data_IF_249738481979
#
_entry.id   IF_249738481979
#
_cell.length_a   1.000
_cell.length_b   1.000
_cell.length_c   1.000
_cell.angle_alpha   90.00
_cell.angle_beta   90.00
_cell.angle_gamma   90.00
#
_symmetry.space_group_name_H-M   'P 1'
#
loop_
_entity.id
_entity.type
_entity.pdbx_description
1 polymer ?
#
# COMPACT_ATOMS: atom_id res chain seq x y z
N UNK A 1 42.70 19.25 -39.19
CA UNK A 1 43.66 19.02 -39.44
C UNK A 1 44.50 18.04 -40.47
N UNK A 2 44.74 18.85 -41.72
CA UNK A 2 45.05 18.17 -43.34
C UNK A 2 46.70 17.66 -43.10
N UNK A 3 46.71 16.43 -43.53
CA UNK A 3 47.64 15.91 -44.10
C UNK A 3 47.94 15.21 -45.18
N UNK A 4 48.65 16.55 -46.00
CA UNK A 4 48.46 16.37 -47.13
C UNK A 4 49.97 15.19 -47.85
N UNK A 5 49.43 14.24 -48.27
CA UNK A 5 50.31 12.86 -48.80
C UNK A 5 51.08 13.71 -50.09
N UNK A 6 52.21 13.84 -50.01
CA UNK A 6 52.52 14.16 -51.20
C UNK A 6 52.95 13.20 -52.55
N UNK A 7 52.46 14.08 -53.44
CA UNK A 7 52.88 13.38 -54.82
C UNK A 7 54.28 13.65 -55.37
N UNK A 8 55.21 12.76 -55.10
CA UNK A 8 56.93 12.93 -54.88
C UNK A 8 57.23 11.38 -55.24
N UNK A 9 58.34 11.08 -56.08
CA UNK A 9 59.20 9.76 -56.22
C UNK A 9 58.46 8.33 -56.94
N UNK A 10 57.74 8.78 -58.08
CA UNK A 10 58.77 7.87 -59.07
C UNK A 10 58.84 8.28 -60.71
N UNK A 11 59.38 9.54 -60.85
CA UNK A 11 59.68 9.95 -61.76
C UNK A 11 60.91 10.07 -62.21
N UNK A 12 62.08 9.17 -62.48
CA UNK A 12 63.77 9.03 -62.84
C UNK A 12 63.93 7.59 -63.01
N UNK A 13 63.68 7.11 -64.62
CA UNK A 13 64.54 5.84 -65.09
C UNK A 13 63.65 6.09 -66.58
N UNK A 14 64.17 6.95 -66.94
CA UNK A 14 64.24 6.51 -68.67
C UNK A 14 64.74 7.52 -69.93
N UNK A 15 65.61 8.57 -69.12
CA UNK A 15 66.45 9.49 -70.04
C UNK A 15 68.18 9.51 -70.10
N UNK A 16 68.67 9.19 -70.86
CA UNK A 16 70.17 9.04 -71.26
C UNK A 16 70.92 7.98 -71.03
N UNK A 17 71.80 7.95 -71.98
CA UNK A 17 71.86 8.15 -73.46
C UNK A 17 72.92 7.43 -73.83
N UNK A 18 72.83 6.75 -75.24
CA UNK A 18 74.02 6.72 -75.82
C UNK A 18 73.92 6.51 -77.32
N UNK A 19 74.46 7.78 -77.80
CA UNK A 19 74.26 8.21 -79.62
C UNK A 19 75.70 7.55 -79.85
N UNK A 20 76.16 6.84 -80.72
CA UNK A 20 76.96 7.24 -81.70
C UNK A 20 76.64 5.87 -82.68
N UNK A 21 77.22 7.08 -84.22
CA UNK A 21 76.82 6.20 -85.59
C UNK A 21 76.81 4.92 -86.19
N UNK A 22 76.49 4.58 -86.71
CA UNK A 22 76.48 3.74 -88.16
C UNK A 22 75.83 2.86 -88.51
N UNK A 23 75.51 3.41 -89.85
CA UNK A 23 74.53 2.14 -90.85
C UNK A 23 74.47 0.49 -90.30
N UNK A 24 73.34 0.54 -90.66
CA UNK A 24 72.53 -1.03 -90.54
C UNK A 24 72.25 -1.82 -89.10
N UNK A 25 71.00 -1.39 -88.57
CA UNK A 25 70.18 -2.95 -87.94
C UNK A 25 69.17 -2.43 -88.02
N UNK A 26 68.62 -4.16 -88.64
CA UNK A 26 67.53 -5.01 -88.06
C UNK A 26 66.23 -3.96 -87.63
N UNK A 27 65.24 -4.48 -88.43
CA UNK A 27 63.93 -4.30 -88.22
C UNK A 27 62.69 -5.14 -87.43
N UNK A 28 64.00 -6.15 -86.43
CA UNK A 28 63.79 -6.97 -85.82
C UNK A 28 63.14 -6.81 -84.08
N UNK A 29 63.82 -5.70 -83.43
CA UNK A 29 64.11 -5.89 -82.18
C UNK A 29 62.96 -4.75 -81.71
N UNK A 30 62.26 -4.27 -82.45
CA UNK A 30 60.89 -3.18 -81.93
C UNK A 30 60.48 -4.03 -81.67
N UNK A 31 59.39 -5.02 -82.45
CA UNK A 31 58.02 -5.58 -82.72
C UNK A 31 58.55 -6.74 -81.42
N UNK A 32 59.48 -6.98 -80.97
CA UNK A 32 59.67 -8.02 -79.89
C UNK A 32 59.28 -6.91 -78.95
N UNK A 33 59.70 -5.79 -78.64
CA UNK A 33 59.70 -4.88 -77.68
C UNK A 33 58.35 -4.70 -77.61
N UNK A 34 57.62 -4.26 -78.40
CA UNK A 34 56.11 -3.93 -78.33
C UNK A 34 55.34 -5.05 -78.15
N UNK A 35 55.48 -6.64 -78.13
CA UNK A 35 54.98 -7.77 -77.81
C UNK A 35 55.44 -8.05 -76.17
N UNK A 36 56.69 -7.30 -75.75
CA UNK A 36 56.47 -7.55 -74.27
C UNK A 36 56.16 -6.43 -73.51
N UNK A 37 55.92 -5.35 -74.30
CA UNK A 37 55.39 -4.33 -72.94
C UNK A 37 53.72 -4.63 -73.06
N UNK A 38 53.20 -4.86 -74.47
CA UNK A 38 51.55 -5.76 -74.42
C UNK A 38 51.58 -6.53 -73.18
N UNK A 39 52.33 -7.50 -73.24
CA UNK A 39 52.25 -8.58 -71.82
C UNK A 39 52.56 -7.63 -70.77
N UNK A 40 53.56 -7.24 -70.33
CA UNK A 40 53.44 -5.99 -69.19
C UNK A 40 52.08 -5.18 -68.81
N UNK A 41 51.82 -4.71 -69.76
CA UNK A 41 50.63 -3.72 -69.72
C UNK A 41 49.44 -4.75 -69.05
N UNK A 42 49.42 -5.92 -70.18
CA UNK A 42 48.22 -6.83 -69.28
C UNK A 42 48.26 -7.18 -67.97
N UNK A 43 49.81 -7.78 -68.26
CA UNK A 43 50.27 -8.13 -66.18
C UNK A 43 49.60 -7.16 -65.30
N UNK A 44 50.42 -5.95 -65.41
CA UNK A 44 50.11 -4.85 -65.02
C UNK A 44 48.35 -4.70 -64.54
N UNK A 45 47.49 -4.52 -65.57
CA UNK A 45 46.09 -4.01 -65.77
C UNK A 45 45.93 -5.78 -64.56
N UNK A 46 45.86 -6.86 -64.88
CA UNK A 46 45.07 -7.86 -64.09
C UNK A 46 46.14 -7.77 -62.66
N UNK A 47 46.72 -7.09 -62.32
CA UNK A 47 47.84 -7.07 -60.71
C UNK A 47 46.71 -5.63 -60.24
N UNK A 48 46.34 -4.59 -61.17
CA UNK A 48 45.83 -3.38 -60.66
C UNK A 48 44.30 -4.16 -60.19
N UNK A 49 43.31 -4.57 -61.32
CA UNK A 49 42.22 -5.64 -60.94
C UNK A 49 42.22 -6.39 -59.46
N UNK A 50 43.66 -6.66 -58.93
CA UNK A 50 43.39 -7.25 -57.93
C UNK A 50 43.38 -6.38 -56.80
N UNK A 51 44.15 -5.36 -57.26
CA UNK A 51 44.52 -4.47 -55.92
C UNK A 51 43.17 -4.14 -55.74
N UNK A 52 42.46 -3.59 -56.87
CA UNK A 52 41.14 -2.80 -56.85
C UNK A 52 39.93 -3.41 -56.43
N UNK A 53 39.98 -5.18 -56.75
CA UNK A 53 39.04 -5.98 -56.00
C UNK A 53 39.56 -6.04 -54.04
N UNK A 54 40.65 -5.74 -53.84
CA UNK A 54 41.13 -6.12 -52.69
C UNK A 54 40.88 -4.64 -51.44
N UNK A 55 40.93 -3.52 -52.39
CA UNK A 55 40.62 -2.19 -51.85
C UNK A 55 39.24 -2.01 -51.50
N UNK A 56 38.22 -2.36 -52.22
CA UNK A 56 36.46 -2.59 -52.19
C UNK A 56 36.23 -3.28 -51.52
N UNK A 57 36.93 -4.99 -51.17
CA UNK A 57 36.75 -5.67 -49.98
C UNK A 57 37.24 -5.33 -48.69
N UNK A 58 38.37 -4.00 -48.93
CA UNK A 58 38.47 -3.68 -47.75
C UNK A 58 37.46 -2.55 -46.96
N UNK A 59 37.09 -1.53 -48.04
CA UNK A 59 36.33 -0.43 -47.86
C UNK A 59 34.72 -1.27 -47.07
N UNK A 60 34.41 -2.52 -47.49
CA UNK A 60 33.45 -3.30 -47.16
C UNK A 60 33.33 -3.66 -45.94
N UNK A 61 34.16 -4.42 -45.58
CA UNK A 61 34.92 -4.82 -44.30
C UNK A 61 35.00 -3.72 -43.01
N UNK A 62 35.20 -2.39 -43.85
CA UNK A 62 36.00 -1.11 -42.68
C UNK A 62 34.08 -0.55 -42.57
N UNK A 63 33.53 -0.85 -43.46
CA UNK A 63 32.05 0.00 -43.34
C UNK A 63 30.83 -1.13 -42.49
N UNK A 64 31.05 -2.24 -42.70
CA UNK A 64 30.38 -3.48 -41.36
C UNK A 64 31.23 -2.99 -40.31
N UNK A 65 32.71 -3.39 -40.13
CA UNK A 65 33.31 -3.50 -38.75
C UNK A 65 32.69 -1.83 -38.06
N UNK A 66 32.77 -0.85 -38.60
CA UNK A 66 31.88 0.56 -38.04
C UNK A 66 30.44 0.14 -37.41
N UNK A 67 29.76 -0.25 -38.51
CA UNK A 67 28.20 -0.68 -38.38
C UNK A 67 28.20 -1.11 -36.90
N UNK A 68 29.19 -2.65 -36.78
CA UNK A 68 29.01 -3.37 -35.81
C UNK A 68 29.42 -3.05 -34.63
N UNK A 69 30.36 -1.74 -34.34
CA UNK A 69 31.09 -1.15 -33.34
C UNK A 69 29.95 -0.19 -32.49
N UNK A 70 29.07 0.08 -33.88
CA UNK A 70 27.96 1.07 -33.28
C UNK A 70 26.57 0.43 -32.66
N UNK A 71 26.61 -0.75 -33.36
CA UNK A 71 24.76 -1.60 -32.94
C UNK A 71 26.15 -2.08 -31.12
N UNK A 72 26.98 -2.29 -31.34
CA UNK A 72 27.68 -2.78 -29.98
C UNK A 72 27.36 -1.97 -29.00
N UNK A 73 27.51 -0.63 -29.14
CA UNK A 73 27.58 0.48 -28.11
C UNK A 73 26.12 0.75 -28.14
N UNK A 74 24.95 0.45 -28.54
CA UNK A 74 23.92 0.83 -28.52
C UNK A 74 23.02 -0.41 -27.94
N UNK A 75 23.79 -1.56 -28.07
CA UNK A 75 23.44 -2.90 -26.89
C UNK A 75 23.85 -2.28 -26.07
N UNK A 76 25.23 -2.33 -25.38
CA UNK A 76 25.78 -2.04 -24.32
C UNK A 76 25.16 -1.07 -23.47
N UNK A 77 24.79 0.14 -23.14
CA UNK A 77 23.95 0.99 -23.28
C UNK A 77 22.36 0.61 -22.97
N UNK A 78 21.97 -0.11 -23.74
CA UNK A 78 20.59 -0.85 -23.26
C UNK A 78 21.06 -2.00 -22.43
N UNK A 79 21.12 -2.63 -22.43
CA UNK A 79 21.58 -3.66 -21.51
C UNK A 79 22.13 -3.16 -20.31
N UNK A 80 22.73 -1.86 -20.00
CA UNK A 80 23.32 -1.15 -18.65
C UNK A 80 21.79 -0.54 -17.86
N UNK A 81 20.84 -0.05 -19.37
CA UNK A 81 19.64 0.39 -18.91
C UNK A 81 18.51 -0.57 -18.05
N UNK A 82 18.58 -1.78 -18.55
CA UNK A 82 17.81 -2.90 -18.46
C UNK A 82 18.20 -3.51 -16.98
N UNK A 83 19.60 -3.66 -17.01
CA UNK A 83 20.16 -4.04 -15.97
C UNK A 83 19.98 -3.27 -14.45
N UNK A 84 20.01 -1.76 -14.90
CA UNK A 84 19.04 -0.86 -13.49
C UNK A 84 17.99 -0.93 -13.14
N UNK A 85 16.80 -1.35 -14.31
CA UNK A 85 15.63 -1.71 -13.85
C UNK A 85 15.56 -3.44 -13.19
N UNK A 86 16.51 -3.72 -13.57
CA UNK A 86 15.64 -5.11 -12.63
C UNK A 86 16.21 -5.00 -11.57
N UNK A 87 17.32 -4.22 -11.35
CA UNK A 87 17.97 -3.80 -9.63
C UNK A 87 16.85 -3.01 -8.71
N UNK A 88 16.36 -1.70 -9.63
CA UNK A 88 14.63 -1.15 -9.23
C UNK A 88 13.98 -2.34 -8.98
N UNK A 89 13.57 -2.93 -9.94
CA UNK A 89 12.36 -4.33 -9.36
C UNK A 89 13.10 -5.14 -8.28
N UNK A 90 14.06 -5.34 -8.08
CA UNK A 90 14.65 -6.46 -6.97
C UNK A 90 14.81 -5.51 -5.74
N UNK A 91 14.91 -4.14 -5.75
CA UNK A 91 14.39 -3.77 -4.74
C UNK A 91 13.03 -3.16 -4.23
N UNK A 92 12.53 -3.39 -5.40
CA UNK A 92 11.04 -3.14 -4.63
C UNK A 92 10.52 -4.22 -4.66
N UNK A 93 10.52 -5.09 -4.88
CA UNK A 93 10.14 -6.98 -4.43
C UNK A 93 10.60 -7.11 -3.07
N UNK A 94 11.72 -6.89 -2.46
CA UNK A 94 12.42 -6.81 -1.03
C UNK A 94 11.40 -6.07 -0.45
N UNK A 95 11.13 -4.07 -0.74
CA UNK A 95 10.10 -3.51 -0.27
C UNK A 95 9.02 -3.96 0.19
N UNK A 96 8.47 -4.76 -0.61
CA UNK A 96 7.18 -5.41 -0.48
C UNK A 96 7.17 -6.71 0.69
N UNK A 97 7.97 -7.11 0.29
CA UNK A 97 8.35 -8.51 1.20
C UNK A 97 8.29 -8.11 2.73
N UNK A 98 8.89 -6.97 2.49
CA UNK A 98 9.23 -6.51 3.98
C UNK A 98 8.09 -5.92 4.59
N UNK A 99 7.43 -5.01 3.87
CA UNK A 99 5.79 -4.53 4.08
C UNK A 99 5.07 -6.07 4.28
N UNK A 100 4.96 -6.89 3.47
CA UNK A 100 4.03 -8.20 3.69
C UNK A 100 4.15 -8.73 5.02
N UNK A 101 5.53 -8.94 5.71
CA UNK A 101 5.98 -9.74 6.78
C UNK A 101 5.53 -8.24 7.91
N UNK A 102 5.09 -6.80 8.15
CA UNK A 102 4.45 -6.04 8.51
C UNK A 102 3.23 -6.11 9.36
N UNK A 103 2.55 -6.68 7.77
CA UNK A 103 1.01 -6.65 7.91
C UNK A 103 0.74 -8.06 8.81
N UNK A 104 1.59 -8.75 8.60
CA UNK A 104 1.40 -10.30 8.74
C UNK A 104 1.50 -9.75 10.70
N UNK A 105 2.34 -9.43 10.96
CA UNK A 105 2.94 -8.87 12.12
C UNK A 105 1.42 -8.27 12.95
N UNK A 106 0.92 -7.24 12.36
CA UNK A 106 -0.02 -6.03 12.25
C UNK A 106 -1.09 -7.01 12.78
N UNK A 107 -1.85 -7.64 11.66
CA UNK A 107 -2.92 -8.31 11.98
C UNK A 107 -3.13 -9.59 12.90
N UNK A 108 -1.93 -9.93 13.48
CA UNK A 108 -1.14 -10.94 14.57
C UNK A 108 -1.94 -10.28 16.10
N UNK A 109 -1.45 -8.69 15.75
CA UNK A 109 -1.92 -8.06 17.21
C UNK A 109 -2.90 -7.53 17.28
N UNK A 110 -3.90 -7.62 15.70
CA UNK A 110 -5.18 -6.80 16.03
C UNK A 110 -6.30 -7.59 16.33
N UNK A 111 -6.09 -8.98 15.99
CA UNK A 111 -7.07 -10.36 16.54
C UNK A 111 -6.88 -10.29 18.12
N UNK A 112 -5.84 -10.25 19.32
CA UNK A 112 -5.90 -10.51 20.57
C UNK A 112 -6.19 -9.48 20.88
N UNK A 113 -6.25 -7.98 19.95
CA UNK A 113 -6.67 -6.64 20.64
C UNK A 113 -8.36 -6.65 20.82
N UNK A 114 -8.94 -7.34 19.27
CA UNK A 114 -10.18 -7.19 19.52
C UNK A 114 -11.12 -8.51 20.75
N UNK A 115 -9.98 -9.47 20.64
CA UNK A 115 -10.89 -10.44 21.93
C UNK A 115 -10.85 -9.31 22.96
N UNK A 116 -9.55 -8.64 23.88
CA UNK A 116 -9.51 -7.74 24.64
C UNK A 116 -10.55 -6.99 25.13
N UNK A 117 -10.48 -6.26 23.95
CA UNK A 117 -11.62 -4.98 23.58
C UNK A 117 -12.96 -5.49 24.29
N UNK A 118 -13.56 -6.84 23.31
CA UNK A 118 -14.85 -7.67 23.98
C UNK A 118 -14.79 -7.94 24.99
N UNK A 119 -13.86 -8.70 25.88
CA UNK A 119 -14.13 -8.53 27.37
C UNK A 119 -13.87 -7.77 28.03
N UNK A 120 -13.05 -6.39 27.71
CA UNK A 120 -12.88 -5.19 28.56
C UNK A 120 -14.46 -5.02 28.76
N UNK A 121 -15.50 -4.68 27.37
CA UNK A 121 -16.66 -4.49 27.41
C UNK A 121 -17.72 -5.40 28.08
N UNK A 122 -17.45 -6.69 27.99
CA UNK A 122 -18.02 -7.68 29.16
C UNK A 122 -17.92 -6.91 30.61
N UNK A 123 -16.83 -6.74 30.52
CA UNK A 123 -15.92 -6.40 32.31
C UNK A 123 -17.02 -5.18 32.40
N UNK A 124 -17.12 -4.28 31.74
CA UNK A 124 -17.63 -2.69 31.86
C UNK A 124 -19.18 -2.80 31.86
N UNK A 125 -20.32 -3.87 31.23
CA UNK A 125 -21.33 -3.80 31.26
C UNK A 125 -21.65 -4.61 32.51
N UNK A 126 -20.84 -5.33 33.10
CA UNK A 126 -20.94 -6.15 34.52
C UNK A 126 -20.64 -4.72 35.86
N UNK A 127 -19.42 -4.32 35.51
CA UNK A 127 -19.36 -3.34 36.57
C UNK A 127 -20.17 -1.87 36.54
N UNK A 128 -20.99 -1.58 35.20
CA UNK A 128 -21.60 -0.50 35.43
C UNK A 128 -23.19 -1.24 35.73
N UNK A 129 -24.39 -0.08 35.70
CA UNK A 129 -25.73 0.25 36.29
C UNK A 129 -26.53 -0.84 35.55
N UNK A 130 -27.39 -1.69 36.13
CA UNK A 130 -28.12 -3.03 35.57
C UNK A 130 -29.18 -2.55 34.61
N UNK A 131 -28.75 -1.84 33.17
CA UNK A 131 -30.23 -1.80 32.23
C UNK A 131 -29.24 -2.59 31.16
N UNK A 132 -30.76 -3.37 30.55
CA UNK A 132 -30.45 -4.01 29.30
C UNK A 132 -29.80 -4.74 29.25
N UNK A 133 -29.36 -5.18 30.61
CA UNK A 133 -28.21 -5.88 31.14
C UNK A 133 -27.76 -7.35 29.49
N UNK A 134 -29.13 -8.33 29.79
CA UNK A 134 -29.32 -9.26 28.89
C UNK A 134 -29.22 -8.96 27.29
N UNK A 135 -29.33 -7.74 27.05
CA UNK A 135 -29.48 -7.23 25.59
C UNK A 135 -27.71 -7.19 25.26
N UNK A 136 -27.56 -6.41 26.18
CA UNK A 136 -25.72 -5.90 26.22
C UNK A 136 -25.23 -7.09 25.98
N UNK A 137 -24.86 -8.23 27.43
CA UNK A 137 -24.39 -9.37 27.17
C UNK A 137 -24.93 -10.15 25.83
N UNK A 138 -25.91 -10.56 25.43
CA UNK A 138 -25.76 -10.84 24.03
C UNK A 138 -25.26 -10.55 22.91
N UNK A 139 -24.99 -8.97 23.10
CA UNK A 139 -24.60 -8.40 21.77
C UNK A 139 -22.85 -8.98 21.92
N UNK A 140 -22.31 -9.23 23.17
CA UNK A 140 -20.88 -9.14 23.45
C UNK A 140 -20.77 -10.70 23.10
N UNK A 141 -21.81 -11.35 23.31
CA UNK A 141 -21.74 -13.08 22.91
C UNK A 141 -21.89 -12.93 21.39
N UNK A 142 -22.90 -12.52 20.72
CA UNK A 142 -22.87 -12.31 19.14
C UNK A 142 -21.13 -11.93 18.50
N UNK A 143 -20.65 -11.17 19.24
CA UNK A 143 -19.16 -10.40 18.58
C UNK A 143 -18.02 -11.68 19.12
N UNK A 144 -18.40 -12.25 20.48
CA UNK A 144 -17.17 -13.76 20.02
C UNK A 144 -17.92 -14.75 19.03
N UNK A 145 -19.16 -15.06 18.50
CA UNK A 145 -19.36 -15.71 17.66
C UNK A 145 -19.07 -15.28 16.03
N UNK A 146 -18.92 -14.18 15.96
CA UNK A 146 -18.32 -13.45 14.58
C UNK A 146 -17.04 -13.50 14.51
N UNK A 147 -16.18 -13.11 15.87
CA UNK A 147 -14.66 -13.45 16.20
C UNK A 147 -13.83 -14.38 15.28
N UNK A 148 -14.97 -15.58 15.60
CA UNK A 148 -14.29 -17.55 14.64
C UNK A 148 -15.18 -17.32 13.78
N UNK A 149 -16.27 -16.53 13.35
CA UNK A 149 -16.58 -16.57 11.95
C UNK A 149 -15.58 -16.53 10.37
N UNK A 150 -15.09 -17.39 9.68
CA UNK A 150 -14.12 -17.63 8.31
C UNK A 150 -14.62 -16.69 7.20
N UNK A 151 -16.12 -16.51 7.73
CA UNK A 151 -16.66 -15.72 6.33
C UNK A 151 -16.71 -14.01 6.55
N UNK A 152 -16.15 -13.94 7.83
CA UNK A 152 -16.45 -12.46 7.74
C UNK A 152 -14.93 -11.61 8.00
N UNK A 153 -14.67 -10.98 7.36
CA UNK A 153 -13.10 -9.93 7.31
C UNK A 153 -12.71 -9.74 8.17
N UNK A 154 -11.58 -9.98 8.94
CA UNK A 154 -10.88 -9.35 10.00
C UNK A 154 -11.15 -7.69 9.97
N UNK A 155 -11.64 -6.70 8.83
CA UNK A 155 -11.97 -4.99 9.13
C UNK A 155 -13.50 -5.41 9.44
N UNK A 156 -13.92 -6.16 8.97
CA UNK A 156 -15.45 -6.30 9.78
C UNK A 156 -16.46 -6.75 11.04
N UNK A 157 -14.97 -7.62 11.05
CA UNK A 157 -14.93 -7.76 12.48
C UNK A 157 -14.64 -6.58 13.46
N UNK A 158 -13.73 -6.12 12.73
CA UNK A 158 -13.08 -4.24 13.76
C UNK A 158 -14.15 -3.52 13.82
N UNK A 159 -14.93 -3.49 12.88
CA UNK A 159 -15.96 -2.06 12.55
C UNK A 159 -17.18 -2.70 13.63
N UNK A 160 -17.69 -4.14 13.91
CA UNK A 160 -18.69 -4.20 14.57
C UNK A 160 -18.11 -4.34 16.22
N UNK A 161 -16.86 -5.05 16.57
CA UNK A 161 -16.39 -4.33 17.96
C UNK A 161 -16.06 -2.92 18.39
N UNK A 162 -16.09 -2.11 17.50
CA UNK A 162 -16.28 -0.65 17.50
C UNK A 162 -17.40 0.19 17.44
N UNK A 163 -18.49 -0.36 16.49
CA UNK A 163 -19.52 -0.17 17.05
C UNK A 163 -20.37 -0.37 18.24
N UNK A 164 -19.83 -1.61 18.50
CA UNK A 164 -20.41 -2.14 20.22
C UNK A 164 -20.02 -0.81 21.38
N UNK A 165 -18.93 -0.44 20.98
CA UNK A 165 -18.21 1.25 21.59
C UNK A 165 -19.30 1.71 21.71
N UNK A 166 -19.59 2.33 19.94
CA UNK A 166 -20.22 3.40 20.13
C UNK A 166 -21.58 3.11 20.49
N UNK A 167 -22.19 2.48 20.48
CA UNK A 167 -23.37 2.47 21.06
C UNK A 167 -23.82 2.50 22.62
N UNK A 168 -21.86 1.74 23.12
CA UNK A 168 -22.10 1.64 24.87
C UNK A 168 -21.87 3.29 25.01
N UNK A 169 -21.22 3.84 24.42
CA UNK A 169 -21.17 5.44 24.53
C UNK A 169 -22.15 6.36 24.22
N UNK A 170 -23.22 5.53 23.67
CA UNK A 170 -24.56 6.74 23.17
C UNK A 170 -25.28 6.36 24.24
N UNK A 171 -25.15 5.14 25.16
CA UNK A 171 -26.13 4.83 26.37
C UNK A 171 -25.69 6.30 27.00
N UNK A 172 -24.78 7.25 27.01
CA UNK A 172 -24.37 7.73 28.59
C UNK A 172 -25.05 9.24 28.40
N UNK A 173 -26.02 9.15 27.06
CA UNK A 173 -26.39 10.63 26.91
C UNK A 173 -28.00 10.14 26.84
N UNK A 174 -28.39 8.87 26.42
CA UNK A 174 -29.86 8.46 26.48
C UNK A 174 -30.55 9.25 27.86
N UNK A 175 -31.52 9.54 27.98
CA UNK A 175 -32.92 9.60 28.67
C UNK A 175 -33.76 8.58 28.19
N UNK A 176 -34.06 7.23 28.98
CA UNK A 176 -35.10 6.20 29.12
C UNK A 176 -35.58 6.05 30.18
N UNK A 177 -36.60 5.07 30.08
CA UNK A 177 -37.40 4.80 31.24
C UNK A 177 -37.88 3.46 30.53
N UNK A 178 -38.65 2.40 31.93
CA UNK A 178 -38.61 0.83 31.47
C UNK A 178 -39.89 0.68 32.49
N UNK A 179 -40.60 -0.48 32.38
CA UNK A 179 -41.17 -0.79 33.47
C UNK A 179 -40.74 -2.32 33.77
N UNK A 180 -40.39 -2.97 34.73
CA UNK A 180 -39.71 -3.66 35.37
C UNK A 180 -40.46 -4.35 37.05
N UNK A 181 -40.13 -5.58 37.04
CA UNK A 181 -39.83 -5.38 38.36
C UNK A 181 -38.73 -5.40 39.17
N UNK A 182 -38.44 -4.94 40.67
CA UNK A 182 -37.54 -4.10 41.30
C UNK A 182 -37.50 -5.45 42.83
N UNK A 183 -36.56 -6.25 42.84
CA UNK A 183 -36.21 -6.90 43.99
C UNK A 183 -35.93 -6.45 45.60
N UNK A 184 -36.75 -5.93 46.55
CA UNK A 184 -36.37 -5.62 47.58
C UNK A 184 -37.11 -6.03 48.72
N UNK A 185 -35.97 -6.92 49.84
CA UNK A 185 -36.14 -7.60 50.88
C UNK A 185 -36.82 -8.53 50.67
N UNK A 186 -36.21 -10.10 49.26
CA UNK A 186 -37.62 -10.51 49.13
C UNK A 186 -39.09 -10.53 48.85
N UNK A 187 -39.04 -9.08 48.48
CA UNK A 187 -40.33 -8.98 47.90
C UNK A 187 -40.21 -8.13 46.30
N UNK A 188 -41.02 -8.40 44.99
CA UNK A 188 -40.74 -8.63 43.94
C UNK A 188 -42.45 -7.16 43.81
N UNK A 189 -41.64 -5.93 43.50
CA UNK A 189 -42.37 -4.77 43.55
C UNK A 189 -42.19 -4.33 42.37
N UNK A 190 -43.47 -3.97 41.14
CA UNK A 190 -43.16 -3.45 40.28
C UNK A 190 -43.08 -2.17 39.97
N UNK A 191 -42.19 -1.53 39.05
CA UNK A 191 -41.65 -0.48 39.57
C UNK A 191 -41.57 0.10 37.93
N UNK A 192 -41.60 1.64 37.83
CA UNK A 192 -41.06 2.24 36.83
C UNK A 192 -39.59 2.52 36.85
N UNK A 193 -38.48 1.74 35.72
CA UNK A 193 -36.87 2.45 35.71
C UNK A 193 -37.33 3.93 35.24
N UNK A 194 -36.55 4.62 35.44
CA UNK A 194 -35.95 5.62 34.95
C UNK A 194 -34.68 6.14 34.80
N UNK A 195 -33.99 6.17 33.55
CA UNK A 195 -32.26 6.31 33.26
C UNK A 195 -31.77 7.47 32.80
N UNK A 196 -30.43 8.74 33.45
CA UNK A 196 -29.98 9.68 33.01
C UNK A 196 -28.91 8.99 32.51
N UNK A 197 -28.64 9.18 30.89
CA UNK A 197 -27.11 8.51 31.03
C UNK A 197 -26.81 7.04 31.48
N UNK A 198 -25.74 7.26 32.31
CA UNK A 198 -25.06 6.70 33.47
C UNK A 198 -24.49 7.18 34.73
N UNK A 199 -25.28 8.30 34.28
CA UNK A 199 -25.44 9.23 35.94
C UNK A 199 -26.40 8.90 36.74
N UNK A 200 -27.75 8.46 36.54
CA UNK A 200 -28.50 8.22 37.56
C UNK A 200 -29.63 7.02 36.56
N UNK A 201 -30.08 6.15 37.59
CA UNK A 201 -30.98 5.37 37.74
C UNK A 201 -31.74 4.82 38.34
N UNK A 202 -32.63 5.00 38.45
CA UNK A 202 -33.89 5.29 39.44
C UNK A 202 -35.08 4.17 39.44
N UNK A 203 -35.70 3.94 40.43
CA UNK A 203 -36.89 3.10 40.23
C UNK A 203 -38.15 3.89 41.02
N UNK A 204 -39.45 3.99 40.48
CA UNK A 204 -40.56 4.77 41.31
C UNK A 204 -41.78 3.55 41.35
N UNK A 205 -42.16 3.28 42.41
CA UNK A 205 -43.34 2.28 42.72
C UNK A 205 -44.78 3.09 41.74
N UNK A 206 -45.42 1.80 41.81
CA UNK A 206 -46.46 2.71 40.58
C UNK A 206 -47.47 3.58 41.31
N UNK A 207 -47.88 3.22 42.28
CA UNK A 207 -48.36 4.42 43.42
C UNK A 207 -47.69 5.48 43.93
N UNK A 208 -46.32 5.96 43.25
CA UNK A 208 -45.63 6.74 43.55
C UNK A 208 -45.52 7.63 45.00
N UNK A 209 -45.36 6.47 45.84
CA UNK A 209 -44.80 6.86 46.95
C UNK A 209 -43.70 6.66 47.43
N UNK A 210 -43.05 5.20 46.75
CA UNK A 210 -41.88 4.95 47.04
C UNK A 210 -40.78 5.23 45.92
N UNK A 211 -39.57 5.72 45.96
CA UNK A 211 -38.49 5.99 45.24
C UNK A 211 -37.17 5.46 45.57
N UNK A 212 -36.46 4.46 44.62
CA UNK A 212 -34.84 4.31 44.42
C UNK A 212 -34.25 5.14 43.77
N UNK A 213 -32.83 4.79 44.18
CA UNK A 213 -31.77 5.11 43.54
C UNK A 213 -30.62 3.91 43.18
N UNK A 214 -30.02 3.51 42.23
CA UNK A 214 -29.18 2.34 41.72
C UNK A 214 -27.87 3.23 42.28
N UNK A 215 -26.70 2.59 43.28
CA UNK A 215 -25.84 2.57 43.90
C UNK A 215 -24.86 1.45 43.16
N UNK A 216 -24.04 2.20 42.37
CA UNK A 216 -23.00 1.39 41.60
C UNK A 216 -21.83 1.05 42.35
N UNK A 217 -21.57 1.32 43.36
CA UNK A 217 -20.63 1.07 44.79
C UNK A 217 -21.18 -0.21 45.55
N UNK A 218 -22.10 -0.14 45.83
CA UNK A 218 -22.56 -1.43 46.95
C UNK A 218 -23.47 -2.15 45.82
N UNK A 219 -23.45 -1.86 45.00
CA UNK A 219 -24.56 -2.81 44.18
C UNK A 219 -25.99 -2.94 44.40
N UNK A 220 -26.53 -1.81 44.91
CA UNK A 220 -27.96 -1.72 45.76
C UNK A 220 -28.51 -0.59 45.65
N UNK A 221 -29.74 -1.41 45.85
CA UNK A 221 -31.05 -0.07 45.98
C UNK A 221 -30.91 0.30 47.10
N UNK A 222 -30.95 2.25 47.22
CA UNK A 222 -31.08 3.29 48.23
C UNK A 222 -32.21 3.84 48.07
N UNK A 223 -33.21 3.70 49.13
CA UNK A 223 -34.55 4.58 49.26
C UNK A 223 -34.33 5.79 49.38
N UNK A 224 -34.97 6.57 48.30
CA UNK A 224 -34.75 8.25 48.36
C UNK A 224 -36.33 8.88 49.47
N UNK A 225 -35.42 9.58 49.99
CA UNK A 225 -36.33 11.10 50.45
C UNK A 225 -37.45 11.52 49.78
N UNK A 226 -38.74 11.79 50.53
CA UNK A 226 -39.89 12.67 49.63
C UNK A 226 -39.73 13.46 48.71
N UNK A 227 -38.35 14.51 48.51
CA UNK A 227 -38.15 15.45 47.73
C UNK A 227 -37.57 14.73 46.64
N UNK A 228 -37.46 13.44 46.37
CA UNK A 228 -37.03 13.23 44.92
C UNK A 228 -37.88 12.79 44.34
N UNK A 229 -39.74 12.31 44.97
CA UNK A 229 -40.62 11.81 44.60
C UNK A 229 -41.27 12.72 43.12
N UNK A 230 -41.21 13.51 43.29
CA UNK A 230 -42.06 14.58 41.84
C UNK A 230 -40.81 14.67 41.00
N UNK A 231 -39.18 14.84 41.25
CA UNK A 231 -38.30 15.02 40.25
C UNK A 231 -38.27 13.51 39.10
N UNK A 232 -38.46 12.35 40.52
CA UNK A 232 -38.37 11.04 39.74
C UNK A 232 -39.30 11.06 38.22
N UNK A 233 -40.14 11.58 39.06
CA UNK A 233 -41.90 11.46 38.31
C UNK A 233 -41.69 11.84 37.03
N UNK A 234 -41.14 13.21 37.70
CA UNK A 234 -40.52 14.25 35.94
C UNK A 234 -40.27 13.41 35.45
N UNK A 235 -39.14 13.02 35.67
CA UNK A 235 -37.83 12.51 34.83
C UNK A 235 -38.91 11.56 33.93
N UNK A 236 -39.47 10.61 34.45
CA UNK A 236 -40.19 9.64 33.76
C UNK A 236 -40.70 10.06 33.08
N UNK A 237 -41.91 11.13 33.26
CA UNK A 237 -42.77 11.44 32.06
C UNK A 237 -42.07 11.75 31.01
N UNK A 238 -40.86 12.60 31.02
CA UNK A 238 -40.33 13.37 30.05
C UNK A 238 -39.62 12.06 29.31
N UNK A 239 -38.92 11.07 29.96
CA UNK A 239 -38.63 9.97 29.16
C UNK A 239 -38.95 9.41 27.93
N UNK A 240 -40.89 9.39 28.72
CA UNK A 240 -42.54 8.51 27.96
C UNK A 240 -42.33 9.87 26.39
N UNK A 241 -42.06 10.75 27.03
CA UNK A 241 -42.77 11.76 25.93
C UNK A 241 -43.71 12.34 26.58
N UNK A 242 -43.99 12.00 27.72
CA UNK A 242 -45.60 12.76 28.10
C UNK A 242 -45.55 13.49 28.98
N UNK A 243 -44.55 14.79 28.69
CA UNK A 243 -44.14 16.02 29.37
C UNK A 243 -42.54 16.51 28.87
N UNK A 244 -42.75 18.12 28.42
CA UNK A 244 -42.01 19.03 28.25
C UNK A 244 -40.56 18.48 28.26
N UNK A 245 -39.23 18.86 27.48
CA UNK A 245 -37.93 18.86 28.66
C UNK A 245 -37.66 20.14 29.48
N UNK A 246 -37.49 19.54 30.72
CA UNK A 246 -37.42 20.22 31.84
C UNK A 246 -36.47 19.97 32.84
N UNK A 247 -35.57 20.98 33.68
CA UNK A 247 -35.04 20.71 34.68
C UNK A 247 -34.91 20.18 35.79
N UNK A 248 -34.66 18.84 35.93
CA UNK A 248 -34.87 18.18 37.44
C UNK A 248 -33.69 17.62 38.71
N UNK A 249 -34.06 17.97 39.88
CA UNK A 249 -33.09 17.56 40.54
C UNK A 249 -33.34 15.77 40.76
N UNK A 250 -32.36 15.08 40.58
CA UNK A 250 -31.70 13.65 40.62
C UNK A 250 -30.78 13.57 41.26
N UNK A 251 -30.78 12.62 41.98
CA UNK A 251 -29.79 12.11 43.54
C UNK A 251 -28.71 11.28 42.58
N UNK A 252 -27.68 12.50 42.70
CA UNK A 252 -26.55 11.82 42.13
C UNK A 252 -25.66 11.70 43.15
N UNK A 253 -24.67 10.30 42.95
CA UNK A 253 -23.64 9.79 43.82
C UNK A 253 -22.65 10.81 43.36
N UNK A 254 -22.09 11.58 44.39
CA UNK A 254 -20.72 12.16 43.88
C UNK A 254 -19.43 11.32 43.82
N UNK A 255 -19.09 12.00 42.79
CA UNK A 255 -17.99 10.84 41.97
C UNK A 255 -16.79 11.26 43.17
N UNK A 256 -16.08 10.28 44.16
CA UNK A 256 -14.67 10.38 44.81
C UNK A 256 -14.09 10.14 43.98
#
# INVERSE_FOLDING_TARGET
MSVKIRKSLVATALVGAFAFASNNVMADPLNELHKAEAQIHKAAVKSQAKVDNAFEQTQELLAEYRSVVDEKEILKVYNDHVANLVADQNAGIESFNRQIATIDKTKQNVVPLMYRMIDTLEQFIKADVPFETEKRLARVERLRETMVNSSVTTSEKYRQVLEAYLVEKDYSSIVASSQGTLKLDGREITVDFGRVGRVAYVAQSLDMKHAWVWNNTSKSWDELGEEYLKPVKEMIRMSRKQASYDLVKLPIFGAE
#
